data_IF_673836100060
#
_entry.id   IF_673836100060
#
_cell.length_a   1.000
_cell.length_b   1.000
_cell.length_c   1.000
_cell.angle_alpha   90.00
_cell.angle_beta   90.00
_cell.angle_gamma   90.00
#
_symmetry.space_group_name_H-M   'P 1'
#
loop_
_entity.id
_entity.type
_entity.pdbx_description
1 polymer ?
#
# COMPACT_ATOMS: atom_id res chain seq x y z
N UNK A 1 47.25 35.16 29.78
CA UNK A 1 46.12 34.38 28.91
C UNK A 1 45.88 33.13 28.36
N UNK A 2 45.78 32.30 28.94
CA UNK A 2 46.24 30.83 28.59
C UNK A 2 45.06 30.90 27.02
N UNK A 3 45.54 30.15 25.76
CA UNK A 3 44.84 29.86 25.12
C UNK A 3 44.27 28.62 24.92
N UNK A 4 43.37 27.60 25.19
CA UNK A 4 43.18 26.21 25.18
C UNK A 4 42.99 25.90 23.99
N UNK A 5 43.39 25.33 22.99
CA UNK A 5 43.47 24.35 22.31
C UNK A 5 42.29 23.35 22.29
N UNK A 6 41.27 23.44 21.69
CA UNK A 6 40.16 22.55 21.70
C UNK A 6 40.41 21.58 21.02
N UNK A 7 40.64 20.63 21.30
CA UNK A 7 41.02 18.68 20.85
C UNK A 7 40.18 19.05 19.48
N UNK A 8 40.07 18.77 18.59
CA UNK A 8 39.26 18.16 17.09
C UNK A 8 38.70 16.54 17.29
N UNK A 9 37.55 16.85 17.66
CA UNK A 9 37.10 15.45 17.12
C UNK A 9 37.32 14.80 16.23
N UNK A 10 38.18 13.59 16.23
CA UNK A 10 38.38 12.61 15.45
C UNK A 10 37.15 11.75 14.23
N UNK A 11 37.10 12.59 13.50
CA UNK A 11 36.00 12.20 12.53
C UNK A 11 36.59 10.32 12.13
N UNK A 12 35.75 9.46 13.10
CA UNK A 12 36.22 8.19 12.56
C UNK A 12 35.92 7.81 10.74
N UNK A 13 37.06 6.97 10.33
CA UNK A 13 37.16 6.59 8.91
C UNK A 13 35.62 6.41 8.60
N UNK A 14 35.56 7.09 7.19
CA UNK A 14 34.44 6.78 6.44
C UNK A 14 34.36 5.99 5.97
N UNK A 15 35.00 4.95 6.19
CA UNK A 15 35.77 3.60 5.17
C UNK A 15 34.49 2.46 5.71
N UNK A 16 34.35 2.52 7.24
CA UNK A 16 33.56 1.88 7.62
C UNK A 16 31.81 1.49 7.35
N UNK A 17 31.60 2.63 6.58
CA UNK A 17 30.00 2.60 6.54
C UNK A 17 29.43 1.79 5.27
N UNK A 18 30.41 1.30 4.43
CA UNK A 18 30.25 0.98 2.84
C UNK A 18 30.13 -0.93 3.53
N UNK A 19 30.19 -1.14 4.27
CA UNK A 19 30.63 -2.98 4.37
C UNK A 19 29.18 -3.57 4.96
N UNK A 20 27.75 -2.32 5.76
CA UNK A 20 26.67 -2.82 6.31
C UNK A 20 25.81 -2.73 4.99
N UNK A 21 26.03 -2.50 3.75
CA UNK A 21 25.27 -2.12 2.64
C UNK A 21 25.07 -3.77 1.60
N UNK A 22 26.09 -4.81 2.48
CA UNK A 22 26.22 -6.15 1.78
C UNK A 22 25.04 -6.99 2.30
N UNK A 23 24.19 -6.45 3.03
CA UNK A 23 22.93 -7.68 3.60
C UNK A 23 22.58 -8.26 2.14
N UNK A 24 22.99 -9.07 1.45
CA UNK A 24 22.14 -10.10 0.91
C UNK A 24 21.42 -10.93 2.01
N UNK A 25 20.49 -10.12 2.19
CA UNK A 25 18.83 -10.77 2.16
C UNK A 25 18.52 -11.06 1.03
N UNK A 26 18.74 -12.41 0.57
CA UNK A 26 18.00 -12.57 -0.59
C UNK A 26 16.76 -12.23 -0.46
N UNK A 27 16.77 -10.51 -1.17
CA UNK A 27 15.03 -10.32 -1.12
C UNK A 27 14.13 -11.11 -1.70
N UNK A 28 13.33 -11.14 -1.10
CA UNK A 28 12.00 -11.58 -0.66
C UNK A 28 11.80 -11.24 -2.15
N UNK A 29 11.56 -12.01 -3.53
CA UNK A 29 11.48 -11.34 -4.48
C UNK A 29 10.01 -10.32 -4.21
N UNK A 30 9.92 -9.27 -4.47
CA UNK A 30 9.47 -8.32 -4.49
C UNK A 30 8.00 -8.03 -4.90
N UNK A 31 6.82 -8.70 -4.65
CA UNK A 31 5.46 -9.38 -5.72
C UNK A 31 5.06 -8.51 -5.86
N UNK A 32 4.93 -7.23 -5.58
CA UNK A 32 4.63 -5.77 -5.67
C UNK A 32 5.29 -4.51 -6.07
N UNK A 33 4.97 -3.59 -6.54
CA UNK A 33 5.96 -2.39 -6.77
C UNK A 33 4.52 -1.42 -6.54
N UNK A 34 4.96 -0.27 -5.80
CA UNK A 34 3.72 0.92 -5.29
C UNK A 34 4.47 2.19 -5.76
N UNK A 35 3.85 3.12 -6.77
CA UNK A 35 4.02 3.85 -7.26
C UNK A 35 3.38 5.33 -6.61
N UNK A 36 3.97 6.28 -5.99
CA UNK A 36 3.53 7.11 -5.18
C UNK A 36 3.88 8.28 -5.50
N UNK A 37 3.19 9.90 -6.45
CA UNK A 37 3.63 10.75 -6.61
C UNK A 37 4.16 11.14 -5.63
N UNK A 38 5.02 12.38 -5.92
CA UNK A 38 5.78 13.78 -4.69
C UNK A 38 4.79 14.07 -4.55
N UNK A 39 3.50 14.90 -4.68
CA UNK A 39 2.34 15.08 -3.99
C UNK A 39 1.54 14.83 -2.93
N UNK A 40 1.37 13.34 -3.25
CA UNK A 40 0.97 12.16 -1.74
C UNK A 40 2.11 12.56 -0.73
N UNK A 41 3.55 12.34 -1.01
CA UNK A 41 4.33 11.72 0.10
C UNK A 41 4.55 13.48 0.49
N UNK A 42 4.64 14.48 0.36
CA UNK A 42 4.59 15.65 0.69
C UNK A 42 3.09 16.00 1.39
N UNK A 43 1.93 15.46 1.19
CA UNK A 43 0.76 15.46 1.64
C UNK A 43 0.64 14.54 3.16
N UNK A 44 1.11 13.61 2.91
CA UNK A 44 1.28 12.27 4.07
C UNK A 44 2.42 12.82 4.87
N UNK A 45 3.35 13.54 4.46
CA UNK A 45 4.15 14.21 5.60
C UNK A 45 3.87 15.53 6.34
N UNK A 46 2.95 15.80 6.10
CA UNK A 46 2.95 17.36 6.57
C UNK A 46 1.65 16.77 7.17
N UNK A 47 2.09 16.22 8.96
CA UNK A 47 0.92 15.59 10.01
C UNK A 47 1.18 16.47 11.05
N UNK A 48 0.23 17.79 10.73
CA UNK A 48 0.23 19.00 11.88
C UNK A 48 -0.75 18.18 12.99
N UNK A 49 -1.55 16.95 13.34
CA UNK A 49 -2.37 16.48 13.98
C UNK A 49 -1.86 15.22 15.10
N UNK A 50 -0.42 15.22 15.09
CA UNK A 50 0.14 14.03 16.00
C UNK A 50 0.05 14.73 17.25
N UNK A 51 -0.70 15.47 17.56
CA UNK A 51 -1.33 15.47 19.02
C UNK A 51 -1.08 14.30 20.26
N UNK A 52 -1.38 13.19 19.78
CA UNK A 52 -1.61 11.83 20.90
C UNK A 52 -0.55 10.48 19.67
N UNK A 53 0.29 9.86 20.67
CA UNK A 53 0.87 8.54 20.11
C UNK A 53 0.05 7.38 19.53
N UNK A 54 -1.20 7.52 20.28
CA UNK A 54 -2.28 6.36 20.22
C UNK A 54 -3.17 6.75 18.79
N UNK A 55 -2.75 8.23 18.39
CA UNK A 55 -3.71 8.51 16.80
C UNK A 55 -2.70 8.14 15.68
N UNK A 56 -3.41 7.82 14.83
CA UNK A 56 -2.51 6.90 13.52
C UNK A 56 -2.27 8.08 12.91
N UNK A 57 -0.66 8.53 11.81
CA UNK A 57 -0.62 9.51 11.42
C UNK A 57 -0.93 9.27 9.37
N UNK A 58 -0.60 10.35 9.01
CA UNK A 58 -1.22 10.39 8.17
C UNK A 58 -0.71 9.21 7.02
N UNK A 59 0.47 9.28 7.06
CA UNK A 59 1.85 7.91 6.22
C UNK A 59 1.10 6.41 7.03
N UNK A 60 1.06 6.87 8.69
CA UNK A 60 0.45 5.04 8.91
C UNK A 60 -1.02 4.51 8.46
N UNK A 61 -1.77 5.62 8.71
CA UNK A 61 -3.07 5.32 8.08
C UNK A 61 -2.73 4.91 6.18
N UNK A 62 -2.08 6.06 5.95
CA UNK A 62 -2.34 5.53 4.01
C UNK A 62 -1.02 4.06 4.02
N UNK A 63 -0.42 3.29 4.86
CA UNK A 63 0.18 1.81 4.57
C UNK A 63 -0.62 1.39 5.36
N UNK A 64 -1.40 1.59 6.56
CA UNK A 64 -2.73 0.75 6.42
C UNK A 64 -3.81 0.31 5.40
N UNK A 65 -4.31 0.89 4.22
CA UNK A 65 -4.77 0.70 3.62
C UNK A 65 -3.86 0.28 2.41
N UNK A 66 -2.93 0.32 2.12
CA UNK A 66 -1.86 -0.47 1.11
C UNK A 66 -1.81 -2.05 1.80
N UNK A 67 -0.98 -2.02 3.22
CA UNK A 67 -1.33 -3.34 3.58
C UNK A 67 -2.46 -4.39 3.55
N UNK A 68 -3.64 -3.28 3.80
CA UNK A 68 -5.14 -4.50 3.43
C UNK A 68 -5.62 -4.63 2.15
N UNK A 69 -4.59 -3.59 1.65
CA UNK A 69 -4.94 -4.08 -0.29
C UNK A 69 -4.31 -5.29 -0.57
N UNK A 70 -2.76 -5.07 -0.10
CA UNK A 70 -2.02 -6.28 -0.89
C UNK A 70 -2.12 -7.66 -0.29
N UNK A 71 -2.81 -7.16 1.00
CA UNK A 71 -3.57 -8.71 2.02
C UNK A 71 -4.16 -9.42 1.20
N UNK A 72 -5.50 -8.49 0.55
CA UNK A 72 -6.34 -9.16 -0.15
C UNK A 72 -6.06 -9.36 -1.46
N UNK A 73 -4.99 -9.13 -2.15
CA UNK A 73 -4.51 -9.48 -3.55
C UNK A 73 -4.18 -10.44 -3.18
N UNK A 74 -3.52 -11.37 -2.31
CA UNK A 74 -2.96 -12.38 -1.53
C UNK A 74 -3.77 -13.70 -1.54
N UNK A 75 -4.49 -13.04 -0.83
CA UNK A 75 -5.67 -14.18 -0.11
C UNK A 75 -7.15 -14.50 -1.28
N UNK A 76 -6.71 -13.66 -2.51
CA UNK A 76 -8.50 -13.71 -2.92
C UNK A 76 -9.64 -13.24 -2.36
N UNK A 77 -9.04 -12.21 -1.01
CA UNK A 77 -10.78 -11.61 -0.61
C UNK A 77 -10.32 -10.02 -0.45
N UNK A 78 -11.16 -9.14 -1.19
CA UNK A 78 -10.91 -7.95 -1.00
C UNK A 78 -11.17 -8.05 0.21
N UNK A 79 -10.67 -6.48 0.75
CA UNK A 79 -10.87 -6.67 2.30
C UNK A 79 -11.69 -4.86 2.22
N UNK A 80 -12.79 -5.10 2.76
CA UNK A 80 -13.68 -3.99 2.33
C UNK A 80 -13.30 -3.22 3.54
N UNK A 81 -12.84 -1.67 3.15
CA UNK A 81 -12.51 -0.31 4.07
C UNK A 81 -13.66 0.28 4.56
N UNK A 82 -14.36 0.30 5.77
CA UNK A 82 -15.35 1.42 5.93
C UNK A 82 -15.13 2.59 6.86
N UNK A 83 -15.15 3.35 6.00
CA UNK A 83 -14.56 5.02 6.98
C UNK A 83 -15.26 4.90 8.30
N UNK A 84 -16.30 4.09 8.87
CA UNK A 84 -16.76 4.18 10.55
C UNK A 84 -15.60 2.86 11.09
N UNK A 85 -15.34 1.83 10.30
CA UNK A 85 -14.05 0.66 10.47
C UNK A 85 -12.80 1.86 10.72
N UNK A 86 -12.70 2.19 9.44
CA UNK A 86 -11.24 3.30 9.69
C UNK A 86 -11.15 4.42 10.91
N UNK A 87 -12.26 5.03 11.32
CA UNK A 87 -12.66 5.95 12.21
C UNK A 87 -11.63 5.47 13.58
N UNK A 88 -12.26 4.31 13.96
CA UNK A 88 -12.57 3.56 15.28
C UNK A 88 -10.80 3.17 15.35
N UNK A 89 -10.06 2.80 14.12
CA UNK A 89 -8.78 2.12 14.18
C UNK A 89 -7.74 3.38 14.29
N UNK A 90 -8.08 4.20 13.12
CA UNK A 90 -6.62 5.80 13.61
C UNK A 90 -7.29 6.13 14.23
N UNK A 91 -8.30 6.06 15.23
CA UNK A 91 -8.36 7.13 15.93
C UNK A 91 -8.70 8.27 16.01
N UNK A 92 -9.17 8.81 14.96
CA UNK A 92 -9.90 10.07 14.19
C UNK A 92 -10.98 10.04 13.99
N UNK A 93 -11.49 11.28 13.95
CA UNK A 93 -12.85 11.76 13.83
C UNK A 93 -13.37 11.19 12.55
N UNK A 94 -14.83 11.27 12.57
CA UNK A 94 -15.18 10.52 11.16
C UNK A 94 -14.87 12.03 9.93
N UNK A 95 -14.93 13.41 10.81
CA UNK A 95 -14.34 14.34 9.56
C UNK A 95 -13.06 14.05 8.69
N UNK A 96 -12.64 13.89 10.09
CA UNK A 96 -10.75 13.78 9.16
C UNK A 96 -10.69 12.82 8.45
N UNK A 97 -11.08 11.87 8.75
CA UNK A 97 -11.26 10.39 8.16
C UNK A 97 -11.88 10.85 6.49
N UNK A 98 -12.84 11.38 6.46
CA UNK A 98 -13.19 11.77 4.86
C UNK A 98 -12.68 12.77 4.34
N UNK A 99 -11.90 13.52 5.06
CA UNK A 99 -11.31 14.99 4.72
C UNK A 99 -9.71 14.05 4.04
N UNK A 100 -9.20 13.11 4.71
CA UNK A 100 -7.70 12.65 4.21
C UNK A 100 -8.06 11.53 2.93
N UNK A 101 -9.39 11.25 3.07
CA UNK A 101 -9.61 10.25 2.05
C UNK A 101 -9.88 10.73 0.58
N UNK A 102 -10.88 12.29 0.85
CA UNK A 102 -11.60 12.96 -0.19
C UNK A 102 -9.72 13.53 -0.53
N UNK A 103 -8.91 14.02 -0.09
CA UNK A 103 -7.62 14.23 -0.40
C UNK A 103 -6.84 13.31 -1.60
N UNK A 104 -6.46 11.93 -0.91
CA UNK A 104 -6.27 11.09 -1.69
C UNK A 104 -7.04 10.25 -2.57
N UNK A 105 -8.14 10.83 -3.23
CA UNK A 105 -9.19 10.52 -4.35
C UNK A 105 -9.15 11.80 -5.06
N UNK A 106 -8.71 13.00 -4.94
CA UNK A 106 -8.20 14.02 -5.37
C UNK A 106 -7.17 13.26 -6.40
N UNK A 107 -6.04 12.91 -5.66
CA UNK A 107 -4.62 12.33 -6.32
C UNK A 107 -4.56 11.34 -6.53
N UNK A 108 -5.97 10.78 -7.13
CA UNK A 108 -5.39 9.74 -8.02
C UNK A 108 -5.56 8.23 -7.38
N UNK A 109 -5.32 8.30 -6.13
CA UNK A 109 -4.80 6.78 -5.10
C UNK A 109 -5.59 6.05 -4.39
N UNK A 110 -6.97 6.46 -4.64
CA UNK A 110 -8.06 5.24 -3.99
C UNK A 110 -9.02 6.15 -4.91
N UNK A 111 -10.10 5.15 -4.60
CA UNK A 111 -11.52 4.99 -5.39
C UNK A 111 -12.27 4.72 -4.03
N UNK A 112 -13.83 5.68 -4.03
CA UNK A 112 -14.71 5.84 -2.73
C UNK A 112 -15.74 5.39 -3.74
N UNK A 113 -16.40 4.33 -3.52
CA UNK A 113 -17.45 3.69 -4.11
C UNK A 113 -18.53 3.06 -3.08
N UNK A 114 -19.78 3.70 -3.54
CA UNK A 114 -20.89 3.34 -2.49
C UNK A 114 -21.71 1.70 -2.79
N UNK A 115 -21.78 1.22 -1.73
CA UNK A 115 -22.10 -0.45 -2.31
C UNK A 115 -22.59 -0.93 -1.01
N UNK A 116 -24.06 -0.96 -1.09
CA UNK A 116 -25.55 -1.31 -0.29
C UNK A 116 -25.21 -0.10 0.68
N UNK A 117 -25.09 0.84 0.22
CA UNK A 117 -25.26 2.34 1.58
C UNK A 117 -24.12 2.69 2.45
N UNK A 118 -23.02 1.81 2.37
CA UNK A 118 -21.83 2.30 2.79
C UNK A 118 -20.96 2.77 1.88
N UNK A 119 -19.82 3.88 2.23
CA UNK A 119 -18.83 4.16 1.16
C UNK A 119 -17.59 3.22 1.66
N UNK A 120 -17.19 2.29 0.37
CA UNK A 120 -16.05 1.53 0.56
C UNK A 120 -15.21 2.38 -0.03
N UNK A 121 -13.76 2.15 0.76
CA UNK A 121 -12.19 2.52 -0.15
C UNK A 121 -11.63 1.72 -0.73
N UNK A 122 -11.33 1.53 -1.94
CA UNK A 122 -10.42 1.06 -2.32
C UNK A 122 -8.81 1.81 -3.12
N UNK A 123 -7.88 0.83 -2.61
CA UNK A 123 -6.79 1.56 -3.51
C UNK A 123 -6.79 1.45 -5.30
N UNK A 124 -6.23 2.69 -6.00
CA UNK A 124 -6.70 3.01 -7.02
C UNK A 124 -5.44 1.58 -7.73
N UNK A 125 -5.55 0.26 -8.60
CA UNK A 125 -5.15 -0.80 -9.12
C UNK A 125 -3.89 0.46 -9.59
N UNK A 126 -3.85 1.31 -10.25
CA UNK A 126 -2.66 1.87 -11.42
C UNK A 126 -1.55 2.09 -10.70
N UNK A 127 -1.50 2.14 -8.73
CA UNK A 127 -0.80 2.60 -7.96
C UNK A 127 0.04 1.21 -7.18
N UNK A 128 -0.61 -0.02 -7.64
CA UNK A 128 0.05 -1.27 -7.50
C UNK A 128 0.51 -2.18 -8.45
N UNK A 129 1.54 -2.24 -9.04
CA UNK A 129 2.06 -3.18 -9.89
C UNK A 129 2.39 -4.27 -9.35
N UNK A 130 1.83 -5.54 -9.86
CA UNK A 130 2.31 -6.73 -9.47
C UNK A 130 3.61 -7.29 -10.18
N UNK A 131 5.30 -7.03 -9.63
CA UNK A 131 6.09 -7.92 -10.27
C UNK A 131 6.10 -9.04 -10.42
N UNK A 132 5.13 -10.22 -11.41
CA UNK A 132 5.26 -10.87 -11.63
C UNK A 132 6.27 -11.65 -12.60
N UNK A 133 6.93 -12.69 -12.24
CA UNK A 133 7.61 -13.89 -12.82
C UNK A 133 7.24 -14.35 -14.35
N UNK A 134 7.99 -14.34 -14.98
CA UNK A 134 7.45 -14.43 -16.10
C UNK A 134 6.66 -15.97 -16.26
N UNK A 135 6.93 -16.58 -15.22
CA UNK A 135 6.93 -18.41 -14.97
C UNK A 135 5.27 -18.08 -13.87
N UNK A 136 4.86 -16.79 -13.29
CA UNK A 136 3.66 -17.06 -12.69
C UNK A 136 2.98 -15.82 -13.62
N UNK A 137 3.27 -15.25 -14.56
CA UNK A 137 2.81 -14.51 -15.40
C UNK A 137 1.67 -15.90 -16.37
N UNK A 138 2.65 -16.76 -17.05
CA UNK A 138 2.02 -17.91 -17.60
C UNK A 138 0.74 -18.58 -16.86
N UNK A 139 1.25 -18.91 -15.44
CA UNK A 139 0.69 -19.39 -14.98
C UNK A 139 -0.88 -18.91 -14.45
N UNK A 140 -1.02 -17.68 -14.25
CA UNK A 140 -2.29 -16.92 -14.49
C UNK A 140 -2.68 -16.73 -15.46
N UNK A 141 -2.17 -16.85 -16.70
CA UNK A 141 -2.86 -17.19 -18.24
C UNK A 141 -3.99 -18.62 -18.34
N UNK A 142 -2.68 -19.46 -17.70
CA UNK A 142 -3.25 -21.07 -17.84
C UNK A 142 -4.81 -20.98 -17.33
N UNK A 143 -4.38 -20.17 -16.13
CA UNK A 143 -6.01 -20.97 -15.02
C UNK A 143 -7.11 -19.64 -15.87
N UNK A 144 -6.83 -18.33 -15.76
CA UNK A 144 -7.95 -17.24 -16.83
C UNK A 144 -8.18 -18.30 -17.93
N UNK A 145 -7.58 -18.96 -18.86
CA UNK A 145 -8.11 -19.52 -19.73
C UNK A 145 -8.46 -21.39 -19.37
N UNK A 146 -8.31 -21.54 -18.55
CA UNK A 146 -9.41 -22.79 -18.07
C UNK A 146 -10.40 -22.40 -17.12
N UNK A 147 -10.23 -21.78 -16.78
CA UNK A 147 -11.99 -20.95 -16.47
C UNK A 147 -12.92 -20.08 -17.39
N UNK A 148 -12.36 -20.01 -18.08
CA UNK A 148 -13.02 -19.83 -19.55
C UNK A 148 -13.93 -21.04 -20.52
N UNK A 149 -12.67 -21.79 -20.03
CA UNK A 149 -13.24 -22.79 -20.78
C UNK A 149 -14.21 -23.53 -20.36
N UNK A 150 -13.73 -23.67 -19.01
CA UNK A 150 -15.07 -24.34 -17.73
C UNK A 150 -16.42 -23.36 -17.74
N UNK A 151 -16.35 -22.53 -18.16
CA UNK A 151 -17.44 -21.50 -18.19
C UNK A 151 -18.11 -21.95 -19.85
N UNK A 152 -17.83 -21.98 -20.36
CA UNK A 152 -17.93 -22.07 -21.79
C UNK A 152 -18.33 -23.79 -21.70
N UNK A 153 -18.38 -24.81 -21.21
CA UNK A 153 -18.63 -26.06 -21.44
C UNK A 153 -19.73 -26.45 -20.70
N UNK A 154 -20.14 -25.43 -19.86
CA UNK A 154 -21.97 -25.26 -19.27
C UNK A 154 -22.84 -25.06 -20.29
N UNK A 155 -22.37 -24.07 -21.20
CA UNK A 155 -23.37 -23.55 -22.40
C UNK A 155 -23.49 -24.64 -23.39
N UNK A 156 -23.27 -25.99 -23.46
CA UNK A 156 -23.29 -26.62 -24.48
C UNK A 156 -24.24 -27.74 -24.05
N UNK A 157 -24.66 -27.44 -23.08
CA UNK A 157 -25.22 -29.18 -22.44
C UNK A 157 -26.81 -29.16 -22.76
N UNK A 158 -27.28 -27.44 -23.14
CA UNK A 158 -28.74 -27.57 -23.48
C UNK A 158 -29.80 -27.14 -24.41
N UNK A 159 -28.98 -28.51 -25.61
CA UNK A 159 -29.83 -27.87 -26.85
C UNK A 159 -30.54 -29.43 -27.23
N UNK A 160 -31.18 -30.29 -26.88
CA UNK A 160 -31.78 -31.16 -27.61
C UNK A 160 -32.64 -32.39 -26.68
N UNK A 161 -34.19 -31.49 -26.18
CA UNK A 161 -34.92 -32.13 -26.50
C UNK A 161 -36.22 -31.32 -26.87
#
# INVERSE_FOLDING_TARGET
>A
MKLEKKKARDIGDAKNVQNSMNGTTKSAERKYSIYIPFEVMDFLGNDLMIVSPKRFSKIKAFRYLLSRHIDGLENGELKRNYISQLSKDWKWTRQIVVSFLRSLQEMNIIDIKLILRAKMVSINPTIVVANLSKEELDKMAQLSLTQLSSASSHISSREKK
#
